data_IF_519963192084
#
_entry.id   IF_519963192084
#
_cell.length_a   1.000
_cell.length_b   1.000
_cell.length_c   1.000
_cell.angle_alpha   90.00
_cell.angle_beta   90.00
_cell.angle_gamma   90.00
#
_symmetry.space_group_name_H-M   'P 1'
#
loop_
_entity.id
_entity.type
_entity.pdbx_description
1 polymer ?
#
# COMPACT_ATOMS: atom_id res chain seq x y z
N UNK A 1 22.00 -16.39 8.46
CA UNK A 1 22.48 -14.76 8.78
C UNK A 1 21.53 -14.32 9.70
N UNK A 2 21.99 -13.51 10.76
CA UNK A 2 21.14 -12.97 11.66
C UNK A 2 20.72 -11.71 11.23
N UNK A 3 19.63 -11.57 11.36
CA UNK A 3 19.44 -10.16 11.32
C UNK A 3 18.21 -10.17 12.48
N UNK A 4 18.80 -8.94 13.58
CA UNK A 4 17.98 -8.16 14.72
C UNK A 4 17.37 -7.69 14.67
N UNK A 5 16.12 -7.22 15.54
CA UNK A 5 14.51 -6.62 15.39
C UNK A 5 14.83 -5.66 16.65
N UNK A 6 14.54 -4.29 16.44
CA UNK A 6 13.82 -3.76 17.51
C UNK A 6 12.98 -2.33 17.09
N UNK A 7 12.04 -2.24 17.74
CA UNK A 7 10.93 -1.17 17.30
C UNK A 7 9.46 -1.78 17.58
N UNK A 8 8.94 -0.73 18.82
CA UNK A 8 7.69 -0.75 19.49
C UNK A 8 6.58 -0.14 17.95
N UNK A 9 6.45 -0.65 16.75
CA UNK A 9 5.28 0.18 15.84
C UNK A 9 4.62 -0.06 16.20
N UNK A 10 2.90 0.56 15.85
CA UNK A 10 1.72 0.70 15.84
C UNK A 10 0.99 0.35 14.40
N UNK A 11 2.00 -0.48 13.91
CA UNK A 11 1.11 -0.76 12.38
C UNK A 11 2.06 -1.97 11.78
N UNK A 12 0.70 -3.09 11.25
CA UNK A 12 1.76 -3.99 10.19
C UNK A 12 1.37 -3.71 8.76
N UNK A 13 1.81 -3.30 7.71
CA UNK A 13 1.48 -3.69 6.42
C UNK A 13 2.27 -5.20 5.87
N UNK A 14 1.66 -6.35 5.12
CA UNK A 14 2.14 -7.14 4.40
C UNK A 14 1.68 -6.82 2.59
N UNK A 15 3.11 -6.86 2.06
CA UNK A 15 3.02 -7.05 0.15
C UNK A 15 2.97 -8.07 -0.12
N UNK A 16 2.23 -8.60 -0.94
CA UNK A 16 2.16 -9.50 -1.97
C UNK A 16 3.54 -9.21 -3.13
N UNK A 17 4.26 -9.93 -3.11
CA UNK A 17 5.37 -9.92 -4.39
C UNK A 17 5.11 -11.24 -5.70
N UNK A 18 5.03 -11.15 -6.59
CA UNK A 18 4.91 -11.93 -7.84
C UNK A 18 5.70 -13.67 -7.96
N UNK A 19 5.27 -14.58 -8.22
CA UNK A 19 5.81 -15.72 -8.19
C UNK A 19 7.16 -16.26 -8.57
N UNK A 20 7.99 -17.08 -7.75
CA UNK A 20 8.74 -17.56 -8.18
C UNK A 20 8.56 -19.25 -7.32
N UNK A 21 9.40 -20.74 -7.85
CA UNK A 21 8.64 -21.84 -7.86
C UNK A 21 8.76 -22.51 -6.28
N UNK A 22 7.68 -23.11 -6.28
CA UNK A 22 7.44 -24.02 -4.88
C UNK A 22 8.31 -24.67 -4.31
N UNK A 23 8.70 -25.21 -3.07
CA UNK A 23 9.06 -26.66 -2.51
C UNK A 23 8.44 -26.57 -1.03
N UNK A 24 8.20 -27.97 -0.52
CA UNK A 24 6.89 -28.24 0.62
C UNK A 24 8.10 -28.07 2.06
N UNK A 25 7.40 -27.87 3.09
CA UNK A 25 7.57 -28.48 4.70
C UNK A 25 8.47 -27.67 5.52
N UNK A 26 7.23 -27.12 6.34
CA UNK A 26 8.25 -26.34 7.41
C UNK A 26 6.63 -26.18 8.97
N UNK A 27 7.53 -27.17 9.50
CA UNK A 27 7.75 -26.76 11.32
C UNK A 27 7.95 -25.77 11.96
N UNK A 28 7.47 -25.33 13.03
CA UNK A 28 8.44 -24.47 13.32
C UNK A 28 7.87 -24.23 14.92
N UNK A 29 8.91 -23.88 16.35
CA UNK A 29 8.69 -24.01 17.01
C UNK A 29 9.63 -22.84 17.48
N UNK A 30 8.55 -22.09 18.65
CA UNK A 30 9.29 -20.89 19.70
C UNK A 30 9.49 -19.42 18.93
N UNK A 31 8.27 -18.82 19.98
CA UNK A 31 8.04 -17.42 19.09
C UNK A 31 8.65 -16.31 19.99
N UNK A 32 9.62 -15.04 19.61
CA UNK A 32 9.86 -14.21 19.60
C UNK A 32 10.01 -13.19 18.41
N UNK A 33 9.19 -12.23 18.21
CA UNK A 33 9.24 -11.06 17.24
C UNK A 33 8.83 -11.59 15.86
N UNK A 34 7.32 -11.84 14.99
CA UNK A 34 6.97 -12.33 13.93
C UNK A 34 7.36 -11.01 12.87
N UNK A 35 7.84 -10.75 12.00
CA UNK A 35 7.66 -10.11 10.85
C UNK A 35 7.67 -11.85 9.62
N UNK A 36 6.90 -11.82 9.32
CA UNK A 36 6.55 -12.75 8.14
C UNK A 36 6.59 -12.46 7.06
N UNK A 37 6.88 -12.55 5.98
CA UNK A 37 6.41 -12.42 4.40
C UNK A 37 6.19 -13.90 3.88
N UNK A 38 5.36 -13.71 2.77
CA UNK A 38 4.94 -15.45 2.57
C UNK A 38 4.71 -15.14 0.89
N UNK A 39 5.31 -15.93 0.48
CA UNK A 39 5.72 -15.88 -1.24
C UNK A 39 4.72 -16.80 -1.95
N UNK A 40 3.68 -16.42 -2.79
CA UNK A 40 2.83 -17.05 -4.13
C UNK A 40 2.26 -18.49 -3.30
N UNK A 41 0.62 -18.55 -3.41
CA UNK A 41 0.03 -19.18 -3.89
C UNK A 41 -1.63 -20.18 -3.24
N UNK A 42 -1.27 -19.23 -1.96
CA UNK A 42 -2.94 -19.84 -1.17
C UNK A 42 -3.20 -18.45 -0.51
N UNK A 43 -4.32 -17.93 -0.95
CA UNK A 43 -5.31 -17.27 0.05
C UNK A 43 -5.79 -17.33 1.40
N UNK A 44 -5.97 -18.88 1.36
CA UNK A 44 -5.99 -19.65 2.25
C UNK A 44 -5.00 -19.00 3.93
N UNK A 45 -3.52 -19.37 3.50
CA UNK A 45 -2.24 -18.96 3.68
C UNK A 45 -2.50 -17.31 4.59
N UNK A 46 -2.78 -16.90 3.59
CA UNK A 46 -2.83 -15.01 3.73
C UNK A 46 -3.96 -14.33 4.62
N UNK A 47 -4.96 -15.35 4.75
CA UNK A 47 -6.06 -14.50 5.54
C UNK A 47 -5.94 -15.07 7.05
N UNK A 48 -5.69 -16.63 7.32
CA UNK A 48 -5.40 -17.02 8.55
C UNK A 48 -3.50 -16.53 9.28
N UNK A 49 -3.10 -15.88 8.78
CA UNK A 49 -1.61 -14.82 8.71
C UNK A 49 -2.47 -13.16 9.27
N UNK A 50 -3.57 -12.91 8.29
CA UNK A 50 -4.21 -11.41 8.74
C UNK A 50 -4.58 -11.50 9.94
N UNK A 51 -5.42 -12.40 10.15
CA UNK A 51 -6.44 -13.12 11.44
C UNK A 51 -5.21 -13.27 12.68
N UNK A 52 -4.04 -13.93 12.27
CA UNK A 52 -3.12 -14.34 13.29
C UNK A 52 -2.58 -13.39 13.68
N UNK A 53 -2.47 -11.92 13.41
CA UNK A 53 -2.16 -10.53 13.22
C UNK A 53 -2.98 -9.90 14.25
N UNK A 54 -4.22 -9.70 13.49
CA UNK A 54 -5.45 -9.25 14.06
C UNK A 54 -5.89 -9.35 15.68
N UNK A 55 -5.51 -11.04 15.68
CA UNK A 55 -6.03 -11.71 17.39
C UNK A 55 -5.06 -11.45 18.15
N UNK A 56 -3.64 -11.08 17.59
CA UNK A 56 -2.52 -11.20 18.29
C UNK A 56 -1.88 -9.25 18.58
N UNK A 57 -3.12 -8.68 18.68
CA UNK A 57 -2.72 -7.10 18.72
C UNK A 57 -3.16 -7.12 20.57
N UNK A 58 -1.87 -7.14 20.92
CA UNK A 58 -2.33 -6.89 22.41
C UNK A 58 -1.92 -5.30 22.86
N UNK A 59 -3.23 -4.99 23.60
CA UNK A 59 -3.57 -4.04 24.50
C UNK A 59 -3.15 -2.37 23.90
N UNK A 60 -2.50 -2.56 22.58
CA UNK A 60 -2.47 -1.09 22.00
C UNK A 60 -3.40 -0.70 20.60
N UNK A 61 -3.97 -0.15 20.27
CA UNK A 61 -4.73 -0.25 18.99
C UNK A 61 -3.65 -0.19 18.39
N UNK A 62 -3.59 -1.34 17.12
CA UNK A 62 -2.64 -1.74 16.00
C UNK A 62 -3.64 -2.13 15.03
N UNK A 63 -3.24 -1.17 13.48
CA UNK A 63 -4.31 -1.55 12.30
C UNK A 63 -2.78 -2.37 11.56
N UNK A 64 -4.06 -3.63 11.07
CA UNK A 64 -3.41 -4.23 10.07
C UNK A 64 -3.97 -4.26 8.84
N UNK A 65 -3.45 -3.64 7.60
CA UNK A 65 -2.99 -3.55 6.12
C UNK A 65 -2.57 -4.64 4.93
N UNK A 66 -3.18 -4.65 4.23
CA UNK A 66 -3.14 -5.26 3.09
C UNK A 66 -2.88 -5.00 1.82
N UNK A 67 -1.66 -5.36 1.04
CA UNK A 67 -1.37 -4.62 0.09
C UNK A 67 -1.71 -5.89 -1.22
N UNK A 68 -2.65 -5.35 -2.03
CA UNK A 68 -2.56 -6.53 -3.19
C UNK A 68 -2.95 -6.02 -4.81
N UNK A 69 -2.37 -5.96 -5.74
CA UNK A 69 -2.59 -5.56 -6.93
C UNK A 69 -3.46 -6.57 -7.89
N UNK A 70 -5.19 -6.24 -7.43
CA UNK A 70 -6.05 -7.54 -7.56
C UNK A 70 -7.07 -7.11 -7.50
N UNK A 71 -8.28 -7.73 -8.20
CA UNK A 71 -9.40 -7.18 -8.56
C UNK A 71 -10.02 -6.54 -7.20
N UNK A 72 -11.76 -5.74 -6.99
CA UNK A 72 -12.22 -5.65 -6.19
C UNK A 72 -12.21 -6.52 -5.53
N UNK A 73 -12.83 -7.31 -5.86
CA UNK A 73 -13.61 -8.57 -5.14
C UNK A 73 -12.19 -9.14 -4.70
N UNK A 74 -11.62 -9.58 -4.99
CA UNK A 74 -9.77 -10.47 -3.97
C UNK A 74 -9.61 -9.85 -3.15
N UNK A 75 -9.26 -7.83 -3.35
CA UNK A 75 -8.74 -7.18 -2.77
C UNK A 75 -9.79 -7.11 -1.54
N UNK A 76 -11.43 -7.16 -1.46
CA UNK A 76 -11.98 -7.03 -0.38
C UNK A 76 -12.39 -8.48 0.48
N UNK A 77 -11.82 -9.15 0.03
CA UNK A 77 -11.47 -10.29 0.61
C UNK A 77 -10.52 -10.76 2.17
N UNK A 78 -9.78 -10.03 1.48
CA UNK A 78 -8.34 -9.63 2.65
C UNK A 78 -9.08 -9.02 4.31
N UNK A 79 -10.25 -8.08 3.79
CA UNK A 79 -10.51 -7.62 5.27
C UNK A 79 -11.30 -8.82 6.02
N UNK A 80 -11.53 -9.91 5.29
CA UNK A 80 -11.97 -11.15 5.87
C UNK A 80 -13.65 -10.75 5.96
N UNK A 81 -14.22 -11.54 7.15
CA UNK A 81 -15.69 -11.71 7.76
C UNK A 81 -16.40 -11.29 9.02
N UNK A 82 -17.18 -11.85 9.53
CA UNK A 82 -17.70 -11.20 11.06
C UNK A 82 -17.08 -12.61 11.75
N UNK A 83 -16.78 -13.81 11.31
CA UNK A 83 -15.93 -15.10 12.25
C UNK A 83 -14.39 -15.07 12.03
N UNK A 84 -14.12 -14.57 11.19
CA UNK A 84 -12.90 -14.32 10.72
C UNK A 84 -12.06 -12.73 10.30
N UNK A 85 -11.77 -12.16 10.93
CA UNK A 85 -11.65 -11.04 10.99
C UNK A 85 -10.18 -11.00 10.39
N UNK A 86 -10.02 -10.35 9.13
CA UNK A 86 -9.11 -9.65 8.05
C UNK A 86 -8.35 -8.56 8.43
N UNK A 87 -7.92 -7.98 7.17
CA UNK A 87 -7.32 -6.79 7.50
C UNK A 87 -8.35 -5.47 7.59
N UNK A 88 -7.74 -4.71 8.52
CA UNK A 88 -8.23 -2.70 8.81
C UNK A 88 -9.40 -2.47 7.41
N UNK A 89 -8.37 -2.31 6.39
CA UNK A 89 -8.34 -1.92 4.85
C UNK A 89 -6.82 -2.53 4.32
N UNK A 90 -7.49 -2.84 2.91
CA UNK A 90 -6.57 -2.93 2.03
C UNK A 90 -6.16 -1.85 0.82
N UNK A 91 -4.74 -1.51 0.53
CA UNK A 91 -4.49 -0.78 -0.31
C UNK A 91 -5.27 -0.30 -1.76
N UNK A 92 -6.39 0.82 -1.59
CA UNK A 92 -6.56 0.93 -2.71
C UNK A 92 -5.89 1.81 -3.70
N UNK A 93 -5.42 1.02 -4.84
CA UNK A 93 -4.62 1.69 -5.86
C UNK A 93 -5.17 1.92 -7.34
N UNK A 94 -7.10 1.96 -7.40
CA UNK A 94 -7.65 2.78 -8.39
C UNK A 94 -7.08 3.29 -8.86
N UNK A 95 -6.70 4.62 -7.82
CA UNK A 95 -6.51 6.12 -8.91
C UNK A 95 -4.81 5.74 -9.71
N UNK A 96 -4.14 5.02 -8.84
CA UNK A 96 -3.20 4.60 -9.37
C UNK A 96 -3.29 4.44 -11.35
N UNK A 97 -4.06 4.10 -11.52
CA UNK A 97 -5.02 3.29 -12.94
C UNK A 97 -4.40 4.36 -14.21
N UNK A 98 -4.07 5.83 -13.67
CA UNK A 98 -4.49 6.74 -14.62
C UNK A 98 -5.65 6.60 -15.24
N UNK A 99 -6.49 7.55 -14.55
CA UNK A 99 -8.41 7.93 -15.38
C UNK A 99 -7.66 8.96 -16.28
N UNK A 100 -8.50 8.78 -17.79
CA UNK A 100 -8.46 9.79 -18.62
C UNK A 100 -9.47 10.69 -18.42
N UNK A 101 -10.41 10.35 -18.14
CA UNK A 101 -11.96 11.31 -17.98
C UNK A 101 -12.37 11.08 -16.52
N UNK A 102 -13.43 12.68 -16.40
CA UNK A 102 -14.32 12.75 -15.23
C UNK A 102 -14.85 11.13 -14.79
N UNK A 103 -15.63 10.81 -15.71
CA UNK A 103 -16.04 9.36 -15.88
C UNK A 103 -15.75 8.40 -15.37
N UNK A 104 -14.22 8.07 -15.91
CA UNK A 104 -13.63 7.25 -15.31
C UNK A 104 -13.29 7.55 -13.56
N UNK A 105 -13.08 8.50 -13.34
CA UNK A 105 -12.25 9.02 -11.96
C UNK A 105 -13.81 8.89 -10.84
N UNK A 106 -15.27 9.06 -11.50
CA UNK A 106 -16.34 8.87 -10.62
C UNK A 106 -16.65 7.41 -10.70
N UNK A 107 -16.37 6.53 -11.89
CA UNK A 107 -16.50 4.90 -11.74
C UNK A 107 -15.34 4.50 -10.66
N UNK A 108 -14.05 4.65 -10.82
CA UNK A 108 -13.19 4.42 -9.75
C UNK A 108 -13.49 4.65 -8.43
N UNK A 109 -14.27 6.23 -8.10
CA UNK A 109 -14.63 6.50 -6.91
C UNK A 109 -15.35 5.50 -6.31
N UNK A 110 -16.59 4.71 -7.09
CA UNK A 110 -17.93 4.10 -6.78
C UNK A 110 -17.48 2.50 -6.53
N UNK A 111 -16.58 2.57 -7.32
CA UNK A 111 -16.20 0.55 -7.67
C UNK A 111 -15.53 0.67 -6.32
N UNK A 112 -14.56 1.38 -6.04
CA UNK A 112 -14.26 1.20 -4.19
C UNK A 112 -14.97 1.52 -3.19
N UNK A 113 -15.62 2.52 -2.84
CA UNK A 113 -16.63 2.61 -1.80
C UNK A 113 -17.90 2.08 -1.72
N UNK A 114 -19.11 1.63 -3.14
CA UNK A 114 -19.80 1.10 -2.74
C UNK A 114 -19.77 -0.76 -2.77
N UNK A 115 -18.41 -1.23 -2.77
CA UNK A 115 -17.69 -2.52 -2.21
C UNK A 115 -16.79 -2.54 -1.11
N UNK A 116 -16.89 -1.50 -0.40
CA UNK A 116 -16.15 -1.55 1.12
C UNK A 116 -17.27 -2.88 2.31
N UNK A 117 -16.65 -3.44 2.15
CA UNK A 117 -17.83 -4.23 3.42
C UNK A 117 -17.97 -3.62 4.54
N UNK A 118 -19.17 -4.00 5.26
CA UNK A 118 -19.94 -3.27 6.17
C UNK A 118 -18.80 -3.19 7.74
N UNK A 119 -19.03 -2.23 8.29
CA UNK A 119 -18.33 -1.73 9.28
C UNK A 119 -16.70 -1.54 9.15
N UNK A 120 -16.23 -1.74 7.65
CA UNK A 120 -14.85 -1.19 6.99
C UNK A 120 -14.59 0.40 6.86
N UNK A 121 -13.43 0.87 6.93
CA UNK A 121 -13.36 2.21 6.57
C UNK A 121 -12.90 1.74 4.76
N UNK A 122 -13.02 3.15 4.14
CA UNK A 122 -12.94 3.39 2.76
C UNK A 122 -10.75 3.79 2.81
N UNK A 123 -10.23 3.84 1.72
CA UNK A 123 -8.57 4.51 1.87
C UNK A 123 -9.06 4.96 0.18
N UNK A 124 -7.67 5.79 -0.16
CA UNK A 124 -7.55 6.71 -1.50
C UNK A 124 -6.02 6.13 -1.49
N UNK A 125 -5.45 5.93 -2.13
CA UNK A 125 -4.10 5.95 -2.59
C UNK A 125 -3.63 6.60 -4.20
N UNK A 126 -2.90 7.64 -4.15
CA UNK A 126 -2.62 8.02 -5.60
C UNK A 126 -1.14 7.81 -5.94
N UNK A 127 -0.36 7.46 -5.19
CA UNK A 127 1.01 7.00 -5.43
C UNK A 127 1.53 6.28 -4.43
N UNK A 128 2.83 5.57 -5.20
CA UNK A 128 3.52 4.58 -3.77
C UNK A 128 5.30 4.57 -4.97
N UNK A 129 5.81 3.49 -4.22
CA UNK A 129 7.20 3.81 -4.49
C UNK A 129 7.47 2.35 -6.05
N UNK A 130 6.19 1.76 -6.00
CA UNK A 130 6.29 0.64 -7.28
C UNK A 130 5.26 1.53 -8.81
N UNK A 131 4.98 2.48 -8.71
CA UNK A 131 4.03 3.52 -9.76
C UNK A 131 5.03 4.97 -9.73
N UNK A 132 5.57 5.21 -11.04
CA UNK A 132 5.42 6.62 -11.63
C UNK A 132 4.74 7.79 -11.06
N UNK A 133 5.60 9.02 -10.07
CA UNK A 133 4.36 9.75 -9.20
C UNK A 133 3.54 10.37 -9.71
N UNK A 134 2.64 11.14 -8.81
CA UNK A 134 1.49 11.97 -9.33
C UNK A 134 1.91 12.80 -10.65
N UNK A 135 2.41 13.55 -10.41
CA UNK A 135 2.93 15.09 -11.42
C UNK A 135 3.42 13.70 -12.72
N UNK A 136 4.15 13.40 -12.76
CA UNK A 136 4.37 12.60 -14.05
C UNK A 136 3.29 12.17 -14.62
N UNK A 137 2.87 11.10 -14.29
CA UNK A 137 1.75 10.43 -14.52
C UNK A 137 0.20 11.34 -15.30
N UNK A 138 -0.10 12.00 -14.55
CA UNK A 138 -1.39 13.48 -14.41
C UNK A 138 -0.89 14.76 -14.87
N UNK A 139 0.39 14.78 -15.07
CA UNK A 139 0.91 16.12 -15.57
C UNK A 139 0.96 17.35 -14.14
N UNK A 140 1.99 17.93 -14.09
CA UNK A 140 1.59 18.93 -12.65
C UNK A 140 0.83 19.97 -12.71
N UNK A 141 0.16 20.13 -13.84
CA UNK A 141 -1.36 20.74 -13.29
C UNK A 141 -2.17 20.04 -12.63
N UNK A 142 -2.52 18.95 -12.64
CA UNK A 142 -3.61 17.59 -11.90
C UNK A 142 -3.01 17.81 -10.54
N UNK A 143 -1.90 18.05 -9.96
CA UNK A 143 -1.44 17.68 -8.79
C UNK A 143 -2.42 18.14 -7.42
N UNK A 144 -2.66 19.44 -7.49
CA UNK A 144 -3.76 20.01 -6.74
C UNK A 144 -4.34 18.98 -6.73
N UNK A 145 -5.81 18.74 -7.69
CA UNK A 145 -6.54 18.18 -8.35
C UNK A 145 -6.74 16.84 -7.78
N UNK A 146 -5.72 16.37 -7.89
CA UNK A 146 -5.31 14.42 -7.15
C UNK A 146 -5.12 14.53 -5.68
N UNK A 147 -4.80 15.61 -5.06
CA UNK A 147 -4.63 15.97 -3.91
C UNK A 147 -5.68 16.22 -2.87
N UNK A 148 -6.39 16.97 -3.73
CA UNK A 148 -7.97 17.55 -3.43
C UNK A 148 -9.05 16.35 -3.14
N UNK A 149 -8.63 15.52 -4.38
CA UNK A 149 -9.44 13.97 -4.65
C UNK A 149 -9.46 13.51 -3.32
N UNK A 150 -8.01 13.31 -3.28
CA UNK A 150 -7.73 11.77 -2.20
C UNK A 150 -7.82 12.02 -0.49
N UNK A 151 -7.83 13.57 -0.47
CA UNK A 151 -8.48 13.82 0.73
C UNK A 151 -9.62 14.35 1.37
N UNK A 152 -10.45 14.79 0.30
CA UNK A 152 -12.06 14.94 0.19
C UNK A 152 -13.12 14.18 0.38
N UNK A 153 -12.28 12.76 -0.23
CA UNK A 153 -13.47 11.72 -0.28
C UNK A 153 -13.45 10.58 1.05
N UNK A 154 -14.69 10.42 1.25
CA UNK A 154 -14.23 9.45 2.83
C UNK A 154 -13.43 8.06 2.93
N UNK A 155 -12.74 8.37 4.21
CA UNK A 155 -12.19 7.08 4.53
C UNK A 155 -11.04 7.79 5.04
N UNK A 156 -10.10 7.20 4.58
CA UNK A 156 -8.72 7.35 4.77
C UNK A 156 -7.47 7.95 3.86
N UNK A 157 -7.38 8.91 3.85
CA UNK A 157 -5.99 9.46 2.22
C UNK A 157 -4.87 8.31 2.90
N UNK A 158 -4.39 8.32 2.09
CA UNK A 158 -2.75 7.90 1.90
C UNK A 158 -1.59 8.72 1.29
N UNK A 159 -1.00 9.43 1.00
CA UNK A 159 -0.04 10.16 0.45
C UNK A 159 1.32 9.93 0.42
N UNK A 160 1.99 9.67 -0.93
CA UNK A 160 3.16 9.05 -0.53
C UNK A 160 4.41 10.35 -1.14
N UNK A 161 5.38 10.15 0.14
CA UNK A 161 6.19 11.66 0.35
C UNK A 161 6.74 11.78 -1.54
N UNK A 162 6.65 13.08 -1.49
CA UNK A 162 6.88 14.31 -2.74
C UNK A 162 5.79 14.61 -3.80
N UNK A 163 4.56 13.60 -3.13
CA UNK A 163 3.01 14.17 -3.69
C UNK A 163 2.61 15.46 -3.04
N UNK A 164 2.77 16.00 -1.43
CA UNK A 164 2.52 17.31 -1.28
C UNK A 164 3.24 18.61 -1.62
N UNK A 165 4.38 18.44 -2.77
CA UNK A 165 5.43 19.54 -2.92
C UNK A 165 5.41 19.08 -4.77
N UNK A 166 4.28 18.35 -5.04
CA UNK A 166 4.49 17.38 -6.50
C UNK A 166 5.83 17.26 -7.11
N UNK A 167 6.20 16.63 -6.24
CA UNK A 167 7.53 15.93 -7.10
C UNK A 167 7.03 14.95 -8.45
N UNK A 168 7.80 15.08 -9.69
CA UNK A 168 8.04 13.90 -10.50
C UNK A 168 9.47 13.41 -10.06
N UNK A 169 9.06 11.71 -11.51
CA UNK A 169 10.07 11.13 -11.41
C UNK A 169 11.12 11.44 -12.33
N UNK A 170 12.36 11.25 -11.76
CA UNK A 170 13.68 11.77 -12.15
C UNK A 170 14.05 11.13 -13.68
N UNK A 171 14.28 11.49 -14.79
CA UNK A 171 14.64 10.56 -15.93
C UNK A 171 16.11 10.03 -15.77
N UNK A 172 16.50 9.15 -15.63
CA UNK A 172 17.71 8.38 -15.20
C UNK A 172 17.86 7.39 -16.66
N UNK A 173 19.04 7.53 -16.71
CA UNK A 173 20.05 7.24 -18.19
C UNK A 173 19.94 5.88 -17.35
N UNK A 174 20.64 5.02 -16.29
CA UNK A 174 20.97 3.66 -16.19
C UNK A 174 20.38 3.51 -14.63
N UNK A 175 19.20 3.44 -14.22
CA UNK A 175 18.60 3.18 -13.11
C UNK A 175 19.27 1.45 -12.92
N UNK A 176 18.91 1.72 -11.49
CA UNK A 176 19.41 0.02 -10.67
C UNK A 176 18.27 -0.79 -10.55
N UNK A 177 17.03 -0.38 -10.65
CA UNK A 177 15.98 -0.38 -10.82
C UNK A 177 14.74 0.31 -11.47
N UNK A 178 14.16 -0.55 -12.22
CA UNK A 178 12.96 -0.04 -12.97
C UNK A 178 11.91 1.18 -12.22
N UNK A 179 11.98 1.36 -10.90
CA UNK A 179 11.13 2.13 -10.04
C UNK A 179 11.96 3.25 -9.79
N UNK A 180 13.48 2.86 -9.82
CA UNK A 180 14.13 4.18 -8.91
C UNK A 180 13.19 5.60 -9.44
N UNK A 181 12.99 5.93 -10.56
CA UNK A 181 12.58 6.83 -11.04
C UNK A 181 11.50 7.79 -10.00
N UNK A 182 10.87 6.76 -9.28
CA UNK A 182 9.83 7.42 -8.33
C UNK A 182 10.16 7.47 -6.95
N UNK A 183 11.68 6.78 -7.29
CA UNK A 183 12.30 6.51 -5.37
C UNK A 183 13.48 7.86 -5.19
N UNK A 184 13.47 8.80 -5.63
CA UNK A 184 14.18 10.08 -5.71
C UNK A 184 14.31 10.81 -4.23
N UNK A 185 15.63 10.89 -3.75
CA UNK A 185 15.17 11.84 -2.30
C UNK A 185 14.37 12.98 -2.24
N UNK A 186 13.74 12.99 -0.95
CA UNK A 186 12.97 14.36 -1.29
C UNK A 186 13.31 15.71 -1.07
N UNK A 187 13.05 16.67 -2.01
CA UNK A 187 13.46 17.85 -1.86
C UNK A 187 12.98 18.63 -0.50
N UNK A 188 14.00 19.04 0.20
CA UNK A 188 13.80 19.88 1.44
C UNK A 188 13.58 21.57 1.36
N UNK A 189 14.51 21.31 0.37
CA UNK A 189 15.42 22.80 -0.02
C UNK A 189 16.45 23.03 -1.50
N UNK A 190 17.16 24.16 -1.48
CA UNK A 190 17.47 24.36 -2.34
C UNK A 190 18.97 24.64 -2.67
N UNK A 191 19.39 23.67 -1.43
CA UNK A 191 20.83 23.37 -1.25
C UNK A 191 21.32 22.37 -2.10
N UNK A 192 22.41 21.54 -2.01
CA UNK A 192 23.09 20.69 -2.94
C UNK A 192 22.38 19.52 -2.60
N UNK A 193 21.80 18.71 -3.30
CA UNK A 193 21.18 17.52 -2.98
C UNK A 193 19.55 18.03 -2.42
N UNK A 194 19.35 18.92 -2.37
CA UNK A 194 18.07 19.58 -2.48
C UNK A 194 18.25 18.83 -0.52
N UNK A 195 19.05 19.06 0.46
CA UNK A 195 19.15 18.91 1.82
C UNK A 195 19.25 17.71 2.28
N UNK A 196 19.33 16.95 1.46
CA UNK A 196 19.48 15.20 1.61
C UNK A 196 20.81 14.96 2.01
N UNK A 197 20.88 14.71 3.48
CA UNK A 197 22.07 14.60 3.80
C UNK A 197 22.90 12.86 3.02
#
# INVERSE_FOLDING_TARGET
MHCGITGGGKSFTKGAIKPMRSLPGLQVSGLKSDVWQCHNGDQSAELSHTEFLYRHTVSDLRIVTAEAYASVEETMAYCGNDTNPGAHFTFNFNLVSRPTSVQDFDNLVHQWVDNVPKGKQPNRVAGNHENPRVATRYGPAMVDAVNMLVTLLPGTPVTYNGEEIGMTDLAMESPNDSRDPERTPFQWDDSTSAGML
#
